data_IF_778125720959
#
_entry.id   IF_778125720959
#
_cell.length_a   1.000
_cell.length_b   1.000
_cell.length_c   1.000
_cell.angle_alpha   90.00
_cell.angle_beta   90.00
_cell.angle_gamma   90.00
#
_symmetry.space_group_name_H-M   'P 1'
#
loop_
_entity.id
_entity.type
_entity.pdbx_description
1 polymer ?
#
# COMPACT_ATOMS: atom_id res chain seq x y z
N UNK A 1 -4.76 9.88 -7.09
CA UNK A 1 -5.59 8.58 -8.15
C UNK A 1 -4.50 7.94 -8.52
N UNK A 2 -3.46 8.56 -9.33
CA UNK A 2 -2.73 7.83 -10.25
C UNK A 2 -1.99 6.88 -9.97
N UNK A 3 -1.37 7.14 -8.79
CA UNK A 3 -0.68 6.16 -7.72
C UNK A 3 -1.48 4.89 -6.98
N UNK A 4 -2.98 5.34 -7.03
CA UNK A 4 -4.02 4.37 -6.66
C UNK A 4 -4.02 3.47 -7.67
N UNK A 5 -4.38 3.56 -8.78
CA UNK A 5 -4.62 2.99 -10.43
C UNK A 5 -3.36 2.02 -10.37
N UNK A 6 -2.55 2.90 -10.04
CA UNK A 6 -1.18 1.51 -10.82
C UNK A 6 -0.59 0.77 -9.58
N UNK A 7 -1.13 1.23 -8.34
CA UNK A 7 -0.72 0.42 -7.81
C UNK A 7 -1.51 -1.18 -7.90
N UNK A 8 -3.19 -0.39 -7.74
CA UNK A 8 -4.22 -2.09 -7.90
C UNK A 8 -4.42 -2.82 -9.57
N UNK A 9 -3.35 -1.81 -10.08
CA UNK A 9 -3.45 -2.65 -11.64
C UNK A 9 -2.08 -3.78 -11.63
N UNK A 10 -1.06 -2.97 -10.82
CA UNK A 10 -0.02 -3.69 -10.38
C UNK A 10 -0.43 -5.30 -9.60
N UNK A 11 -1.20 -4.99 -8.69
CA UNK A 11 -1.24 -6.35 -7.77
C UNK A 11 -2.10 -7.33 -8.19
N UNK A 12 -3.34 -6.97 -9.35
CA UNK A 12 -3.64 -7.58 -10.06
C UNK A 12 -3.17 -8.12 -11.80
N UNK A 13 -1.66 -8.03 -11.60
CA UNK A 13 -1.09 -8.25 -12.61
C UNK A 13 -1.31 -7.93 -14.09
N UNK A 14 -2.04 -6.29 -13.90
CA UNK A 14 -2.03 -5.80 -14.78
C UNK A 14 -1.53 -5.07 -15.74
N UNK A 15 -1.32 -4.64 -17.37
CA UNK A 15 -0.85 -3.79 -17.73
C UNK A 15 -1.60 -2.42 -16.72
N UNK A 16 -0.21 -1.53 -16.55
CA UNK A 16 -0.35 -0.38 -16.03
C UNK A 16 -1.24 1.17 -16.60
N UNK A 17 -2.32 1.62 -16.66
CA UNK A 17 -3.21 2.52 -17.28
C UNK A 17 -2.43 3.94 -17.64
N UNK A 18 -2.00 4.27 -19.12
CA UNK A 18 -1.00 4.86 -19.36
C UNK A 18 -1.02 6.35 -19.24
N UNK A 19 -2.49 6.76 -18.71
CA UNK A 19 -2.78 8.07 -18.47
C UNK A 19 -2.32 7.75 -16.71
N UNK A 20 -2.12 7.36 -16.00
CA UNK A 20 -1.68 7.21 -14.80
C UNK A 20 -0.24 7.32 -14.78
N UNK A 21 0.25 6.37 -15.75
CA UNK A 21 1.83 6.61 -15.38
C UNK A 21 2.29 7.69 -16.50
N UNK A 22 1.44 8.35 -17.26
CA UNK A 22 1.94 9.49 -17.47
C UNK A 22 1.88 10.77 -16.50
N UNK A 23 1.19 10.51 -15.89
CA UNK A 23 0.48 11.42 -14.37
C UNK A 23 1.65 10.99 -13.74
N UNK A 24 1.91 10.01 -13.25
CA UNK A 24 3.22 9.86 -11.94
C UNK A 24 4.41 10.41 -12.82
N UNK A 25 4.79 10.32 -14.07
CA UNK A 25 5.84 10.76 -14.24
C UNK A 25 6.10 12.00 -14.45
N UNK A 26 5.08 13.27 -15.03
CA UNK A 26 4.86 14.50 -14.90
C UNK A 26 4.55 14.91 -13.55
N UNK A 27 4.33 14.47 -12.75
CA UNK A 27 4.70 14.75 -10.97
C UNK A 27 6.05 14.39 -10.79
N UNK A 28 6.75 13.53 -11.40
CA UNK A 28 7.79 13.41 -10.95
C UNK A 28 8.75 14.09 -11.49
N UNK A 29 8.57 14.62 -12.33
CA UNK A 29 9.59 15.93 -13.17
C UNK A 29 10.21 17.25 -12.40
N UNK A 30 8.92 17.59 -11.64
CA UNK A 30 9.07 18.83 -10.85
C UNK A 30 9.99 18.59 -9.40
N UNK A 31 10.62 19.20 -9.05
CA UNK A 31 11.92 19.27 -7.66
C UNK A 31 10.98 18.46 -6.37
N UNK A 32 11.91 17.55 -6.02
CA UNK A 32 11.69 17.00 -4.75
C UNK A 32 11.47 17.77 -3.65
N UNK A 33 11.44 17.00 -2.27
CA UNK A 33 11.51 17.55 -1.41
C UNK A 33 13.40 17.16 -0.92
N UNK A 34 13.68 18.43 -0.40
CA UNK A 34 15.33 18.58 0.30
C UNK A 34 15.31 18.22 1.40
N UNK A 35 15.72 16.78 1.80
CA UNK A 35 16.08 16.44 2.90
C UNK A 35 17.23 17.19 3.80
N UNK A 36 16.84 17.72 5.04
CA UNK A 36 17.43 18.61 5.92
C UNK A 36 18.30 18.01 7.14
N UNK A 37 19.31 17.92 7.62
CA UNK A 37 20.02 17.77 8.99
C UNK A 37 19.74 18.69 9.84
N UNK A 38 18.91 18.92 10.75
CA UNK A 38 19.83 19.69 11.88
C UNK A 38 20.68 19.99 12.43
N UNK A 39 21.35 21.17 13.17
CA UNK A 39 22.58 21.14 13.63
C UNK A 39 22.63 20.30 14.91
N UNK A 40 21.63 19.60 15.40
CA UNK A 40 21.49 18.79 16.54
C UNK A 40 22.16 16.92 16.03
N UNK A 41 22.24 17.35 14.79
CA UNK A 41 22.51 15.98 13.99
C UNK A 41 22.03 14.64 14.57
N UNK A 42 20.64 14.74 14.87
CA UNK A 42 19.47 13.81 15.24
C UNK A 42 18.51 13.75 14.78
N UNK A 43 18.34 15.29 14.42
CA UNK A 43 17.05 15.79 13.97
C UNK A 43 17.00 15.87 12.19
N UNK A 44 16.06 15.51 11.52
CA UNK A 44 15.72 15.22 10.20
C UNK A 44 14.40 16.25 9.88
N UNK A 45 14.63 16.88 8.74
CA UNK A 45 13.18 17.87 8.36
C UNK A 45 13.54 18.02 6.94
N UNK A 46 12.53 18.94 6.33
CA UNK A 46 12.50 19.29 5.02
C UNK A 46 13.04 20.43 4.69
N UNK A 47 14.14 20.82 3.90
CA UNK A 47 14.28 22.50 4.00
C UNK A 47 12.80 23.51 3.50
N UNK A 48 12.63 24.47 4.00
CA UNK A 48 11.70 25.24 3.08
C UNK A 48 11.89 26.32 2.53
N UNK A 49 10.72 26.89 1.67
CA UNK A 49 9.62 26.34 2.08
C UNK A 49 9.08 24.91 1.43
N UNK A 50 7.73 24.16 1.75
CA UNK A 50 7.94 22.91 1.67
C UNK A 50 6.64 23.18 0.91
N UNK A 51 6.37 23.18 -0.53
CA UNK A 51 5.55 22.74 -1.24
C UNK A 51 4.21 21.87 -1.66
N UNK A 52 3.21 21.63 -1.75
CA UNK A 52 2.09 20.26 -2.66
C UNK A 52 3.34 19.91 -3.64
N UNK A 53 3.78 20.50 -4.58
CA UNK A 53 4.18 20.12 -5.67
C UNK A 53 5.74 18.74 -5.69
N UNK A 54 6.39 19.47 -4.52
CA UNK A 54 7.56 18.86 -3.87
C UNK A 54 6.90 17.79 -3.50
N UNK A 55 5.88 17.49 -2.45
CA UNK A 55 5.70 16.71 -2.02
C UNK A 55 4.98 15.46 -2.96
N UNK A 56 4.62 15.62 -3.99
CA UNK A 56 3.97 15.19 -4.92
C UNK A 56 4.91 14.17 -5.71
N UNK A 57 5.97 15.03 -5.77
CA UNK A 57 6.97 14.50 -6.68
C UNK A 57 7.51 13.41 -5.88
N UNK A 58 8.28 13.85 -4.89
CA UNK A 58 8.75 12.56 -4.00
C UNK A 58 7.61 11.59 -3.76
N UNK A 59 6.66 11.73 -3.61
CA UNK A 59 5.59 10.43 -3.67
C UNK A 59 5.84 9.80 -5.38
N UNK A 60 5.85 10.43 -5.86
CA UNK A 60 5.56 9.61 -7.59
C UNK A 60 7.20 9.22 -7.76
N UNK A 61 8.27 9.56 -7.19
CA UNK A 61 9.31 9.04 -7.49
C UNK A 61 9.46 7.91 -6.79
N UNK A 62 8.95 8.02 -5.38
CA UNK A 62 8.88 6.25 -4.82
C UNK A 62 7.99 5.65 -5.42
N UNK A 63 6.99 5.86 -5.90
CA UNK A 63 5.83 4.98 -6.93
C UNK A 63 6.37 4.46 -7.76
N UNK A 64 7.28 5.45 -9.01
CA UNK A 64 8.00 4.51 -9.90
C UNK A 64 9.31 3.71 -9.58
N UNK A 65 10.18 3.89 -8.52
CA UNK A 65 10.99 2.76 -7.59
C UNK A 65 10.18 1.54 -7.58
N UNK A 66 8.96 2.19 -6.46
CA UNK A 66 8.39 0.43 -6.26
C UNK A 66 7.66 -0.32 -7.48
N UNK A 67 7.42 0.20 -8.75
CA UNK A 67 6.93 -0.16 -9.39
C UNK A 67 7.95 -0.56 -10.52
N UNK A 68 9.36 -0.56 -10.36
CA UNK A 68 10.21 -0.35 -11.16
C UNK A 68 11.61 -1.67 -10.44
N UNK A 69 11.10 -1.80 -8.97
CA UNK A 69 12.41 -2.27 -8.42
C UNK A 69 11.86 -3.72 -8.04
N UNK A 70 12.82 -3.99 -6.99
CA UNK A 70 12.80 -5.48 -6.82
C UNK A 70 11.69 -6.20 -5.50
N UNK A 71 10.37 -5.22 -5.37
CA UNK A 71 9.30 -5.26 -4.55
C UNK A 71 8.48 -5.48 -4.98
N UNK A 72 8.46 -4.66 -6.99
CA UNK A 72 7.13 -4.68 -8.26
C UNK A 72 6.42 -5.92 -8.31
N UNK A 73 6.76 -7.08 -7.57
CA UNK A 73 6.19 -8.60 -7.73
C UNK A 73 5.44 -8.55 -6.61
N UNK A 74 5.94 -8.21 -5.26
CA UNK A 74 5.06 -8.03 -4.27
C UNK A 74 3.76 -7.34 -3.42
N UNK A 75 3.65 -6.40 -4.77
CA UNK A 75 2.38 -5.62 -4.26
C UNK A 75 1.50 -6.44 -4.51
N UNK A 76 0.71 -6.64 -3.50
CA UNK A 76 -0.66 -7.28 -3.38
C UNK A 76 -2.37 -6.45 -2.93
N UNK A 77 -2.96 -7.21 -3.47
CA UNK A 77 -4.28 -6.58 -2.69
C UNK A 77 -5.00 -7.22 -1.46
N UNK A 78 -5.14 -6.60 -0.67
CA UNK A 78 -6.10 -7.16 0.71
C UNK A 78 -7.11 -8.11 0.72
N UNK A 79 -7.00 -9.37 0.79
CA UNK A 79 -8.06 -10.31 0.48
C UNK A 79 -9.29 -10.16 1.22
N UNK A 80 -9.55 -9.04 1.56
CA UNK A 80 -10.96 -8.99 2.86
C UNK A 80 -11.67 -8.61 2.11
N UNK A 81 -12.87 -9.07 1.61
CA UNK A 81 -14.16 -8.36 0.88
C UNK A 81 -14.45 -7.19 0.75
N UNK A 82 -13.89 -6.35 1.85
CA UNK A 82 -14.38 -5.15 1.60
C UNK A 82 -13.08 -4.34 2.11
N UNK A 83 -12.44 -4.06 1.83
CA UNK A 83 -11.01 -3.69 2.09
C UNK A 83 -10.21 -3.41 0.66
N UNK A 84 -10.30 -2.30 -0.07
CA UNK A 84 -9.44 -1.48 -1.28
C UNK A 84 -8.28 -1.72 -1.40
N UNK A 85 -7.25 -2.02 -0.33
CA UNK A 85 -5.84 -1.21 0.27
C UNK A 85 -5.34 -2.28 -0.35
N UNK A 86 -4.05 -2.14 -1.06
CA UNK A 86 -2.84 -2.50 -1.51
C UNK A 86 -1.92 -2.97 -0.70
N UNK A 87 -0.93 -3.43 -0.64
CA UNK A 87 0.32 -3.62 0.08
C UNK A 87 1.35 -3.91 -0.17
N UNK A 88 2.43 -4.01 -0.31
CA UNK A 88 3.79 -4.69 -0.70
C UNK A 88 4.28 -6.12 0.73
N UNK A 89 3.98 -7.11 0.54
CA UNK A 89 4.16 -8.08 0.82
C UNK A 89 5.57 -8.39 1.51
N UNK A 90 6.12 -7.53 2.32
CA UNK A 90 7.45 -7.46 3.24
C UNK A 90 7.58 -8.83 3.92
N UNK A 91 6.80 -10.04 3.88
CA UNK A 91 6.80 -10.99 4.67
C UNK A 91 7.85 -12.05 4.15
N UNK A 92 8.23 -12.41 5.05
CA UNK A 92 9.84 -13.72 4.43
C UNK A 92 9.08 -14.70 3.36
N UNK A 93 7.88 -15.50 3.64
CA UNK A 93 7.97 -16.41 2.70
C UNK A 93 6.70 -15.49 1.49
N UNK A 94 6.89 -14.14 1.47
CA UNK A 94 5.58 -13.62 0.51
C UNK A 94 4.23 -14.35 0.30
N UNK A 95 4.23 -14.79 1.74
CA UNK A 95 2.38 -15.11 1.70
C UNK A 95 1.03 -14.34 2.08
N UNK A 96 1.76 -13.17 2.67
CA UNK A 96 0.63 -12.06 3.37
C UNK A 96 -0.70 -11.69 2.74
N UNK A 97 -1.62 -12.11 3.58
CA UNK A 97 -2.67 -11.71 2.99
C UNK A 97 -3.38 -10.48 2.84
N UNK A 98 -3.39 -10.31 3.96
CA UNK A 98 -4.17 -8.86 4.80
C UNK A 98 -3.04 -7.92 4.73
N UNK A 99 -3.80 -6.22 4.48
CA UNK A 99 -2.92 -4.97 4.61
C UNK A 99 -2.80 -4.73 5.96
N UNK A 100 -3.24 -5.64 6.99
CA UNK A 100 -2.82 -5.46 8.38
C UNK A 100 -3.37 -6.50 9.03
N UNK A 101 -2.95 -6.89 10.14
CA UNK A 101 -2.94 -8.23 10.67
C UNK A 101 -4.57 -7.40 11.77
N UNK A 102 -3.81 -6.43 12.92
CA UNK A 102 -4.88 -5.47 13.45
C UNK A 102 -6.27 -5.35 13.45
N UNK A 103 -6.24 -5.05 11.91
CA UNK A 103 -7.58 -4.28 10.76
C UNK A 103 -8.16 -5.97 10.18
N UNK A 104 -7.69 -6.19 9.12
CA UNK A 104 -8.36 -7.05 8.27
C UNK A 104 -8.11 -8.69 8.66
N UNK A 105 -6.69 -9.25 9.29
CA UNK A 105 -6.82 -10.29 9.84
C UNK A 105 -7.53 -10.54 10.76
N UNK A 106 -7.92 -9.65 12.15
CA UNK A 106 -8.44 -9.87 13.29
C UNK A 106 -9.81 -10.00 12.49
N UNK A 107 -10.57 -9.28 11.46
CA UNK A 107 -11.86 -8.89 11.42
C UNK A 107 -12.11 -10.46 10.81
N UNK A 108 -11.29 -11.05 10.31
CA UNK A 108 -10.97 -12.29 9.42
C UNK A 108 -11.51 -13.49 10.34
N UNK A 109 -10.16 -13.67 11.21
CA UNK A 109 -10.31 -14.37 12.92
C UNK A 109 -11.95 -14.17 13.71
N UNK A 110 -12.50 -13.02 13.56
CA UNK A 110 -13.32 -13.28 14.24
C UNK A 110 -14.64 -13.73 13.60
N UNK A 111 -14.93 -13.73 12.41
CA UNK A 111 -15.62 -13.99 11.59
C UNK A 111 -15.52 -15.56 11.19
N UNK A 112 -14.37 -16.02 11.35
CA UNK A 112 -14.73 -17.65 11.09
C UNK A 112 -14.44 -18.06 12.61
N UNK A 113 -14.57 -17.72 14.05
CA UNK A 113 -14.57 -17.64 15.34
C UNK A 113 -16.83 -17.68 15.40
N UNK A 114 -17.41 -16.57 14.75
CA UNK A 114 -18.60 -16.49 14.94
C UNK A 114 -19.23 -17.96 14.12
N UNK A 115 -18.47 -17.87 12.55
CA UNK A 115 -18.88 -19.14 11.80
C UNK A 115 -19.19 -20.75 12.54
N UNK A 116 -17.62 -20.17 13.10
CA UNK A 116 -17.75 -21.72 14.00
C UNK A 116 -18.69 -22.37 15.34
N UNK A 117 -19.09 -21.47 16.22
CA UNK A 117 -20.14 -21.04 17.31
C UNK A 117 -21.81 -21.07 16.63
N UNK A 118 -21.86 -20.72 15.31
CA UNK A 118 -22.66 -20.62 14.90
C UNK A 118 -23.26 -22.49 14.20
N UNK A 119 -22.20 -22.87 13.57
CA UNK A 119 -22.39 -24.80 13.25
C UNK A 119 -22.33 -25.48 14.37
N UNK A 120 -22.17 -24.78 15.73
CA UNK A 120 -21.99 -25.62 17.11
C UNK A 120 -23.26 -25.69 17.71
N UNK A 121 -23.67 -24.22 17.54
CA UNK A 121 -25.54 -24.35 17.75
C UNK A 121 -26.52 -25.33 17.25
N UNK A 122 -26.25 -25.08 15.98
CA UNK A 122 -27.17 -26.46 15.01
C UNK A 122 -26.56 -27.60 15.46
N UNK A 123 -26.51 -28.29 15.84
CA UNK A 123 -26.11 -29.90 16.11
C UNK A 123 -26.33 -30.39 17.66
N UNK A 124 -26.99 -29.68 18.41
CA UNK A 124 -28.00 -29.78 19.68
C UNK A 124 -29.05 -29.86 19.51
N UNK A 125 -29.92 -29.55 18.66
CA UNK A 125 -31.60 -29.65 18.78
C UNK A 125 -31.92 -30.83 17.53
N UNK A 126 -31.77 -31.93 18.16
CA UNK A 126 -32.61 -32.84 17.40
C UNK A 126 -32.84 -33.95 18.61
#
# INVERSE_FOLDING_TARGET
QAIWDTAHARAEARPLPATAVATINHAASAAPLVPELAADGTTAGWAPPVRAAQALSTLAREMIELLSGPLAGRIRECASDNCPLVFVDTSRPGARRWCAMERCGNRHKLRALRARQAGAGTVLGE
#
